data_IF_987584646414
#
_entry.id   IF_987584646414
#
_cell.length_a   1.000
_cell.length_b   1.000
_cell.length_c   1.000
_cell.angle_alpha   90.00
_cell.angle_beta   90.00
_cell.angle_gamma   90.00
#
_symmetry.space_group_name_H-M   'P 1'
#
loop_
_entity.id
_entity.type
_entity.pdbx_description
1 polymer ?
#
# COMPACT_ATOMS: atom_id res chain seq x y z
N UNK A 1 -0.77 1.37 8.57
CA UNK A 1 -1.63 2.32 9.11
C UNK A 1 -0.08 2.96 9.23
N UNK A 2 -0.02 4.18 9.24
CA UNK A 2 0.96 5.16 9.29
C UNK A 2 1.14 5.03 11.18
N UNK A 3 2.47 4.63 11.42
CA UNK A 3 3.16 4.57 12.99
C UNK A 3 3.54 5.89 13.28
N UNK A 4 3.75 7.41 12.45
CA UNK A 4 4.10 8.62 12.94
C UNK A 4 2.33 9.81 12.75
N UNK A 5 1.65 9.28 11.93
CA UNK A 5 1.04 9.86 12.45
C UNK A 5 0.06 9.91 13.53
N UNK A 6 -0.49 11.29 14.03
CA UNK A 6 -1.13 11.69 15.47
C UNK A 6 -2.65 11.11 15.56
N UNK A 7 -3.41 10.86 14.09
CA UNK A 7 -4.84 10.05 14.04
C UNK A 7 -4.08 8.81 13.46
N UNK A 8 -5.56 7.96 13.16
CA UNK A 8 -5.60 7.14 11.82
C UNK A 8 -5.63 7.43 10.42
N UNK A 9 -4.08 7.17 10.53
CA UNK A 9 -4.35 7.22 8.76
C UNK A 9 -3.55 5.54 8.01
N UNK A 10 -4.46 5.53 6.83
CA UNK A 10 -4.46 4.26 6.32
C UNK A 10 -4.49 4.26 4.95
N UNK A 11 -3.27 3.75 4.13
CA UNK A 11 -3.53 3.61 2.30
C UNK A 11 -4.24 2.24 2.32
N UNK A 12 -5.08 2.25 1.24
CA UNK A 12 -5.72 0.50 0.71
C UNK A 12 -4.65 0.53 -0.81
N UNK A 13 -4.19 -0.49 -1.29
CA UNK A 13 -3.85 -0.81 -1.74
C UNK A 13 -4.90 -1.76 -3.01
N UNK A 14 -5.34 -1.46 -4.25
CA UNK A 14 -6.07 -1.99 -4.98
C UNK A 14 -5.64 -2.40 -6.24
N UNK A 15 -5.40 -3.84 -6.46
CA UNK A 15 -5.47 -4.43 -7.62
C UNK A 15 -6.21 -4.45 -8.62
N UNK A 16 -7.03 -3.38 -9.84
CA UNK A 16 -7.69 -3.21 -10.49
C UNK A 16 -8.03 -4.66 -11.68
N UNK A 17 -8.99 -4.39 -12.70
CA UNK A 17 -8.75 -5.53 -12.98
C UNK A 17 -8.07 -5.37 -14.44
N UNK A 18 -8.40 -4.71 -15.81
CA UNK A 18 -7.85 -5.03 -16.59
C UNK A 18 -6.29 -3.78 -17.11
N UNK A 19 -6.21 -2.23 -16.00
CA UNK A 19 -5.49 -1.67 -17.07
C UNK A 19 -4.61 -0.97 -15.83
N UNK A 20 -4.95 -0.74 -14.63
CA UNK A 20 -4.90 0.70 -13.45
C UNK A 20 -5.06 -0.54 -12.63
N UNK A 21 -3.62 0.03 -11.76
CA UNK A 21 -3.47 -0.55 -10.36
C UNK A 21 -3.45 1.21 -9.59
N UNK A 22 -4.24 1.19 -8.21
CA UNK A 22 -4.50 1.90 -7.10
C UNK A 22 -4.34 1.83 -6.18
N UNK A 23 -4.12 3.19 -5.21
CA UNK A 23 -3.85 3.30 -3.97
C UNK A 23 -4.81 4.25 -3.44
N UNK A 24 -5.49 4.27 -2.55
CA UNK A 24 -6.44 4.70 -2.14
C UNK A 24 -5.97 5.44 -0.72
N UNK A 25 -6.29 6.62 -0.01
CA UNK A 25 -6.00 6.83 1.36
C UNK A 25 -7.75 6.32 1.85
N UNK A 26 -7.82 5.63 3.01
CA UNK A 26 -9.25 5.59 3.67
C UNK A 26 -9.54 6.93 4.84
N UNK A 27 -10.54 7.10 4.20
CA UNK A 27 -11.53 8.36 4.85
C UNK A 27 -11.81 7.07 6.06
N UNK A 28 -11.01 7.76 7.66
CA UNK A 28 -11.05 6.44 8.99
C UNK A 28 -12.63 6.99 9.77
N UNK A 29 -12.89 6.68 10.84
CA UNK A 29 -14.07 7.13 11.71
C UNK A 29 -15.34 7.62 10.92
N UNK A 30 -16.17 8.51 11.50
CA UNK A 30 -17.47 9.37 11.72
C UNK A 30 -17.38 9.39 9.91
N UNK A 31 -16.07 10.48 9.13
CA UNK A 31 -16.38 11.02 7.96
C UNK A 31 -16.31 10.26 7.24
N UNK A 32 -15.57 8.53 7.53
CA UNK A 32 -15.35 7.73 6.40
C UNK A 32 -16.66 6.72 5.94
N UNK A 33 -17.52 7.15 7.00
CA UNK A 33 -19.04 6.45 6.51
C UNK A 33 -19.44 6.61 4.99
N UNK A 34 -19.80 5.62 4.22
CA UNK A 34 -20.52 6.05 2.88
C UNK A 34 -19.44 6.20 1.96
N UNK A 35 -17.87 6.22 1.94
CA UNK A 35 -17.08 6.51 1.15
C UNK A 35 -17.19 5.52 0.24
N UNK A 36 -17.24 5.42 -1.01
CA UNK A 36 -17.08 4.52 -1.90
C UNK A 36 -15.92 4.48 -3.16
N UNK A 37 -15.09 3.61 -3.07
CA UNK A 37 -14.29 3.80 -3.98
C UNK A 37 -14.01 3.08 -5.87
N UNK A 38 -15.29 2.97 -5.90
CA UNK A 38 -16.14 3.14 -6.93
C UNK A 38 -15.95 1.17 -7.87
N UNK A 39 -15.26 0.41 -7.19
CA UNK A 39 -15.11 -0.75 -7.43
C UNK A 39 -16.49 -1.53 -7.42
N UNK A 40 -16.92 -2.03 -8.60
CA UNK A 40 -16.73 -2.93 -9.46
C UNK A 40 -16.31 -2.18 -10.92
N UNK A 41 -17.04 -0.49 -10.91
CA UNK A 41 -17.74 0.13 -11.81
C UNK A 41 -16.32 1.05 -12.42
N UNK A 42 -15.29 1.40 -11.59
CA UNK A 42 -14.22 2.05 -11.55
C UNK A 42 -12.92 1.37 -11.43
N UNK A 43 -11.85 1.74 -12.18
CA UNK A 43 -10.43 1.53 -12.27
C UNK A 43 -9.52 2.19 -12.21
N UNK A 44 -9.55 2.82 -10.61
CA UNK A 44 -8.67 4.33 -10.83
C UNK A 44 -9.90 5.15 -11.10
N UNK A 45 -9.58 6.51 -11.36
CA UNK A 45 -10.18 7.59 -11.91
C UNK A 45 -10.77 6.74 -13.28
N UNK A 46 -11.00 5.89 -13.89
CA UNK A 46 -11.19 5.48 -14.80
C UNK A 46 -12.40 4.23 -14.75
N UNK A 47 -12.84 4.61 -15.74
CA UNK A 47 -14.34 3.33 -16.26
C UNK A 47 -13.39 1.66 -16.51
N UNK A 48 -14.39 0.98 -15.66
CA UNK A 48 -14.01 -0.34 -15.56
C UNK A 48 -14.10 -1.26 -16.80
N UNK A 49 -13.40 -1.57 -18.08
CA UNK A 49 -13.48 -2.22 -18.95
C UNK A 49 -14.26 -3.30 -19.35
N UNK A 50 -14.39 -4.01 -18.00
CA UNK A 50 -15.22 -4.92 -18.59
C UNK A 50 -16.91 -4.92 -17.66
N UNK A 51 -16.89 -3.63 -18.06
CA UNK A 51 -18.44 -2.81 -17.59
C UNK A 51 -19.02 -2.52 -18.76
N UNK A 52 -19.73 -2.50 -18.65
CA UNK A 52 -21.52 -1.69 -20.07
C UNK A 52 -21.34 0.10 -19.15
N UNK A 53 -21.35 0.69 -20.30
CA UNK A 53 -21.69 2.36 -19.50
C UNK A 53 -20.56 3.00 -19.60
N UNK A 54 -20.96 4.23 -19.27
CA UNK A 54 -19.85 5.30 -18.22
C UNK A 54 -20.36 5.47 -17.03
N UNK A 55 -19.41 5.15 -15.73
CA UNK A 55 -19.72 5.31 -14.34
C UNK A 55 -18.99 7.15 -13.76
N UNK A 56 -18.01 7.45 -14.98
CA UNK A 56 -17.97 8.72 -14.19
C UNK A 56 -16.78 8.50 -13.15
N UNK A 57 -15.91 8.09 -13.18
CA UNK A 57 -14.61 7.26 -12.39
C UNK A 57 -14.10 8.94 -11.89
N UNK A 58 -13.77 9.97 -12.12
CA UNK A 58 -13.36 10.45 -12.25
C UNK A 58 -14.35 11.73 -11.47
N UNK A 59 -15.45 11.73 -11.66
CA UNK A 59 -16.30 12.54 -10.75
C UNK A 59 -16.50 12.28 -9.71
N UNK A 60 -17.23 13.63 -8.75
CA UNK A 60 -17.53 13.49 -7.64
C UNK A 60 -18.04 12.16 -6.30
N UNK A 61 -18.47 11.48 -7.33
CA UNK A 61 -19.27 10.26 -6.73
C UNK A 61 -18.50 9.57 -6.07
N UNK A 62 -17.57 9.03 -6.79
CA UNK A 62 -16.19 8.57 -6.00
C UNK A 62 -15.33 9.03 -5.16
N UNK A 63 -14.80 7.92 -3.95
CA UNK A 63 -13.54 8.87 -3.66
C UNK A 63 -12.36 8.12 -4.45
N UNK A 64 -12.14 9.07 -5.40
CA UNK A 64 -10.56 8.37 -6.12
C UNK A 64 -9.57 8.06 -5.12
N UNK A 65 -8.71 8.06 -5.71
CA UNK A 65 -7.29 7.21 -5.67
C UNK A 65 -6.67 8.62 -5.11
N UNK A 66 -5.38 8.21 -4.50
CA UNK A 66 -4.07 9.47 -4.17
C UNK A 66 -3.12 8.87 -4.76
N UNK A 67 -3.05 7.63 -5.43
CA UNK A 67 -2.00 7.39 -6.53
C UNK A 67 -2.66 5.83 -7.74
N UNK A 68 -2.82 6.25 -9.15
CA UNK A 68 -2.56 5.24 -9.74
C UNK A 68 -1.49 4.88 -11.19
N UNK A 69 -1.64 3.90 -11.48
CA UNK A 69 -0.53 3.71 -12.29
C UNK A 69 -1.50 2.76 -13.48
N UNK A 70 -0.81 2.81 -14.87
CA UNK A 70 -1.53 2.21 -16.00
C UNK A 70 -0.56 0.86 -16.38
N UNK A 71 -0.97 -0.18 -16.14
CA UNK A 71 -0.45 -1.69 -17.06
C UNK A 71 0.52 -1.23 -17.77
N UNK A 72 0.53 -0.51 -18.39
CA UNK A 72 1.31 -0.17 -19.89
C UNK A 72 2.90 -0.36 -19.50
N UNK A 73 3.08 0.27 -18.01
CA UNK A 73 4.54 0.36 -17.48
C UNK A 73 4.72 -0.80 -17.17
N UNK A 74 4.23 -1.76 -17.83
CA UNK A 74 4.88 -3.12 -17.57
C UNK A 74 5.00 -3.38 -15.65
N UNK A 75 4.11 -2.76 -15.09
CA UNK A 75 3.63 -2.95 -13.66
C UNK A 75 2.40 -3.17 -13.87
N UNK A 76 1.57 -4.19 -13.02
CA UNK A 76 0.09 -4.75 -13.17
C UNK A 76 -0.06 -5.49 -12.20
N UNK A 77 0.61 -5.16 -11.05
CA UNK A 77 -0.57 -6.28 -9.90
C UNK A 77 0.60 -5.25 -8.28
N UNK A 78 0.03 -4.76 -8.31
CA UNK A 78 -0.09 -3.79 -7.00
C UNK A 78 -0.25 -4.54 -5.48
N UNK A 79 1.30 -5.05 -4.90
CA UNK A 79 1.13 -5.87 -3.80
C UNK A 79 1.92 -5.05 -2.17
N UNK A 80 1.19 -5.45 -1.34
CA UNK A 80 2.07 -5.15 -0.12
C UNK A 80 2.43 -3.44 -0.07
N UNK A 81 2.37 -2.93 1.47
CA UNK A 81 2.50 -1.86 1.21
C UNK A 81 2.98 -1.42 3.08
N UNK A 82 3.25 -0.67 3.17
CA UNK A 82 3.96 0.24 4.42
C UNK A 82 4.45 1.80 4.74
N UNK A 83 3.94 2.49 5.45
CA UNK A 83 4.66 3.37 5.72
C UNK A 83 5.90 3.81 6.20
N UNK A 84 6.76 4.44 6.23
CA UNK A 84 8.59 4.23 6.18
C UNK A 84 8.31 5.17 7.86
N UNK A 85 8.48 3.99 9.14
CA UNK A 85 8.48 5.04 10.27
C UNK A 85 9.63 6.07 9.96
N UNK A 86 9.70 7.33 10.73
CA UNK A 86 10.32 8.83 11.00
C UNK A 86 11.44 8.19 11.12
N UNK A 87 12.77 8.69 10.67
CA UNK A 87 14.27 8.41 11.16
C UNK A 87 14.73 6.50 10.52
N UNK A 88 13.67 5.75 10.40
CA UNK A 88 14.14 4.71 9.63
C UNK A 88 14.95 4.57 8.91
N UNK A 89 15.62 5.37 7.89
CA UNK A 89 16.51 5.43 7.26
C UNK A 89 17.67 6.88 7.70
N UNK A 90 18.61 7.18 7.95
CA UNK A 90 19.41 8.17 7.73
C UNK A 90 19.58 8.69 6.46
N UNK A 91 19.02 8.59 5.27
CA UNK A 91 19.24 9.06 4.17
C UNK A 91 17.74 10.09 3.89
N UNK A 92 16.82 9.71 4.15
CA UNK A 92 15.60 10.16 4.39
C UNK A 92 14.56 9.36 4.08
N UNK A 93 13.20 9.52 3.37
CA UNK A 93 11.90 8.59 3.32
C UNK A 93 11.06 8.83 4.64
N UNK A 94 11.45 9.84 5.40
CA UNK A 94 9.97 10.12 6.04
C UNK A 94 8.82 10.56 5.80
N UNK A 95 7.79 10.41 6.31
CA UNK A 95 6.98 11.08 5.25
C UNK A 95 6.34 9.96 4.14
N UNK A 96 6.81 9.08 4.31
CA UNK A 96 6.46 8.06 2.75
C UNK A 96 5.96 7.27 2.92
N UNK A 97 5.28 6.62 1.46
CA UNK A 97 4.95 5.17 1.93
C UNK A 97 5.38 4.58 0.89
N UNK A 98 5.91 3.24 1.12
CA UNK A 98 6.20 2.52 -0.15
C UNK A 98 5.52 0.75 -0.25
N UNK A 99 5.41 0.65 -1.49
CA UNK A 99 4.59 -0.36 -2.32
C UNK A 99 5.37 -1.40 -3.01
N UNK A 100 4.74 -2.08 -3.31
CA UNK A 100 5.47 -3.32 -4.15
C UNK A 100 4.24 -3.56 -5.34
N UNK A 101 5.44 -4.22 -6.42
CA UNK A 101 3.78 -4.60 -7.42
C UNK A 101 4.82 -6.26 -7.92
N UNK A 102 4.08 -6.93 -7.84
CA UNK A 102 4.61 -8.18 -8.26
C UNK A 102 5.08 -8.89 -9.30
N UNK A 103 4.18 -7.98 -10.79
CA UNK A 103 4.22 -8.11 -11.91
C UNK A 103 6.20 -7.92 -12.65
N UNK A 104 6.06 -6.60 -11.92
CA UNK A 104 7.45 -6.03 -12.68
C UNK A 104 8.34 -6.53 -11.32
N UNK A 105 8.11 -6.78 -10.31
CA UNK A 105 9.20 -6.78 -9.14
C UNK A 105 9.85 -5.60 -8.59
N UNK A 106 8.99 -5.10 -8.39
CA UNK A 106 10.12 -3.04 -7.89
C UNK A 106 9.28 -2.93 -7.12
N UNK A 107 9.90 -2.39 -6.25
CA UNK A 107 9.58 -1.43 -5.10
C UNK A 107 9.22 -0.07 -5.20
N UNK A 108 7.56 0.77 -5.00
CA UNK A 108 7.79 2.02 -4.99
C UNK A 108 8.04 2.94 -3.94
N UNK A 109 8.19 4.17 -4.01
CA UNK A 109 7.89 5.42 -3.00
C UNK A 109 6.91 6.04 -3.10
N UNK A 110 5.85 6.58 -2.48
CA UNK A 110 5.45 7.62 -2.73
C UNK A 110 5.31 8.27 -1.12
N UNK A 111 5.82 9.90 -2.25
CA UNK A 111 5.83 10.89 -0.97
C UNK A 111 4.87 12.58 -1.22
N UNK A 112 4.64 12.92 -0.34
CA UNK A 112 3.57 13.64 -0.36
C UNK A 112 4.36 15.24 -1.47
N UNK A 113 3.69 15.49 -2.05
CA UNK A 113 4.83 16.29 -3.33
C UNK A 113 3.88 17.72 -2.63
N UNK A 114 3.30 17.72 -1.89
CA UNK A 114 2.97 19.45 -0.99
C UNK A 114 1.72 19.97 -1.46
N UNK A 115 1.21 19.83 -2.71
CA UNK A 115 0.03 20.09 -2.91
C UNK A 115 -1.62 19.03 -2.87
N UNK A 116 -1.32 18.57 -2.15
CA UNK A 116 -2.23 17.22 -1.75
C UNK A 116 -2.63 15.89 -2.38
N UNK A 117 -1.37 15.66 -3.33
CA UNK A 117 -1.04 14.23 -3.52
C UNK A 117 0.45 13.75 -3.64
N UNK A 118 0.49 13.04 -4.13
CA UNK A 118 2.04 12.26 -4.48
C UNK A 118 2.63 11.94 -5.26
N UNK A 119 3.81 11.97 -5.32
CA UNK A 119 5.20 11.79 -6.19
C UNK A 119 4.95 10.95 -5.85
N UNK A 120 5.61 9.80 -7.38
CA UNK A 120 5.82 7.88 -7.34
C UNK A 120 7.58 8.29 -7.30
N UNK A 121 8.61 7.52 -6.97
CA UNK A 121 10.15 6.83 -7.60
C UNK A 121 9.88 5.63 -7.09
N UNK A 122 10.82 4.74 -8.29
CA UNK A 122 11.00 3.91 -7.85
C UNK A 122 11.96 3.41 -6.50
N UNK A 123 11.86 2.95 -5.69
CA UNK A 123 12.76 2.41 -4.69
C UNK A 123 13.84 1.39 -4.67
N UNK A 124 13.31 0.25 -5.20
CA UNK A 124 13.88 -1.32 -5.09
C UNK A 124 13.25 -1.20 -7.07
N UNK A 125 14.78 -2.42 -7.25
CA UNK A 125 13.80 -2.93 -8.87
C UNK A 125 14.71 -4.53 -8.85
N UNK A 126 14.55 -5.02 -9.56
CA UNK A 126 15.15 -6.28 -9.67
C UNK A 126 15.10 -7.35 -8.04
N UNK A 127 14.40 -7.63 -7.80
CA UNK A 127 14.10 -8.26 -6.56
C UNK A 127 13.96 -9.73 -6.91
N UNK A 128 13.70 -10.30 -8.23
CA UNK A 128 13.83 -11.85 -8.82
C UNK A 128 12.26 -11.77 -8.64
N UNK A 129 12.15 -13.47 -8.91
CA UNK A 129 10.75 -14.23 -8.88
C UNK A 129 10.44 -14.34 -7.81
N UNK A 130 8.83 -13.85 -7.76
CA UNK A 130 8.19 -14.24 -6.82
C UNK A 130 7.46 -12.45 -6.06
N UNK A 131 7.80 -11.51 -6.40
CA UNK A 131 7.40 -10.31 -6.14
C UNK A 131 7.74 -9.70 -4.74
N UNK A 132 7.73 -8.75 -4.24
CA UNK A 132 7.12 -8.27 -3.22
C UNK A 132 5.43 -8.22 -2.86
N UNK A 133 5.41 -8.99 -2.13
CA UNK A 133 3.76 -9.37 -1.37
C UNK A 133 3.40 -8.67 -0.06
N UNK A 134 4.64 -8.36 0.64
CA UNK A 134 4.22 -7.65 1.84
C UNK A 134 5.53 -6.84 2.19
N UNK A 135 5.46 -5.47 2.78
CA UNK A 135 6.26 -5.12 3.20
C UNK A 135 6.00 -4.59 4.67
N UNK A 136 7.13 -4.85 5.75
CA UNK A 136 6.89 -4.22 6.81
C UNK A 136 8.05 -3.99 7.58
N UNK A 137 8.00 -2.83 8.70
CA UNK A 137 9.16 -2.22 9.47
C UNK A 137 9.25 -3.31 10.49
N UNK A 138 10.29 -3.56 10.73
CA UNK A 138 10.50 -4.26 12.17
C UNK A 138 10.15 -3.22 13.47
N UNK A 139 10.61 -3.92 14.76
CA UNK A 139 10.17 -2.19 15.75
C UNK A 139 11.78 -1.84 16.08
N UNK A 140 12.32 -2.28 15.76
CA UNK A 140 14.00 -1.44 15.94
C UNK A 140 14.02 -0.16 14.14
N UNK A 141 12.86 0.38 14.31
CA UNK A 141 12.79 1.05 12.74
C UNK A 141 13.66 2.56 12.88
N UNK A 142 14.87 2.54 13.50
CA UNK A 142 16.33 3.09 13.46
C UNK A 142 17.65 2.14 12.49
N UNK A 143 16.94 1.44 12.46
CA UNK A 143 18.06 0.44 11.52
C UNK A 143 18.22 0.26 9.54
N UNK A 144 17.23 0.88 9.41
CA UNK A 144 17.07 1.07 8.00
C UNK A 144 16.58 0.00 6.92
N UNK A 145 15.77 -0.78 8.23
CA UNK A 145 15.61 -2.18 7.75
C UNK A 145 13.73 -2.76 7.63
N UNK A 146 13.67 -2.03 6.28
CA UNK A 146 12.27 -2.93 5.49
C UNK A 146 12.36 -4.38 5.34
N UNK A 147 11.11 -5.05 5.90
CA UNK A 147 11.39 -6.83 5.46
C UNK A 147 10.56 -7.16 4.05
N UNK A 148 10.74 -7.46 3.11
CA UNK A 148 9.71 -7.94 2.31
C UNK A 148 9.93 -9.28 1.90
N UNK A 149 8.63 -9.79 2.07
CA UNK A 149 7.54 -10.67 2.07
C UNK A 149 7.87 -11.26 0.04
N UNK A 150 8.60 -12.57 0.15
CA UNK A 150 8.42 -13.12 -1.40
C UNK A 150 7.63 -14.44 -1.59
N UNK A 151 7.20 -14.72 -2.67
CA UNK A 151 6.34 -15.86 -3.13
C UNK A 151 7.56 -17.23 -3.62
N UNK A 152 7.37 -18.19 -3.53
CA UNK A 152 7.39 -18.41 -2.10
C UNK A 152 7.99 -18.26 -0.68
N UNK A 153 7.15 -18.07 -0.01
CA UNK A 153 7.20 -17.58 1.49
C UNK A 153 9.03 -16.99 1.84
N UNK A 154 9.51 -16.57 1.03
CA UNK A 154 11.06 -16.23 0.76
C UNK A 154 11.05 -14.83 1.59
N UNK A 155 11.24 -14.40 3.23
CA UNK A 155 11.61 -13.25 3.51
C UNK A 155 12.57 -12.39 3.01
N UNK A 156 12.70 -11.07 2.59
CA UNK A 156 14.20 -10.87 2.16
C UNK A 156 14.47 -9.44 2.82
N UNK A 157 15.54 -8.43 3.24
CA UNK A 157 15.34 -7.61 3.70
C UNK A 157 15.41 -6.65 2.11
N UNK A 158 14.90 -5.54 2.06
CA UNK A 158 14.63 -4.32 0.88
C UNK A 158 15.92 -4.13 0.75
N UNK A 159 16.54 -4.12 -0.87
CA UNK A 159 17.43 -3.34 -0.82
C UNK A 159 17.21 -1.62 -0.70
N UNK A 160 17.42 -1.52 0.29
CA UNK A 160 17.57 -0.06 0.88
C UNK A 160 19.10 0.31 0.88
N UNK A 161 20.04 0.79 -0.10
CA UNK A 161 21.13 1.27 0.26
C UNK A 161 21.04 2.75 0.77
N UNK A 162 20.80 2.59 2.70
CA UNK A 162 21.15 3.98 3.24
C UNK A 162 22.91 3.59 3.26
N UNK A 163 23.61 4.85 2.30
CA UNK A 163 24.92 5.09 2.81
C UNK A 163 25.57 4.98 4.28
N UNK A 164 25.90 4.01 4.70
CA UNK A 164 26.70 3.92 5.38
C UNK A 164 27.88 2.66 5.54
N UNK A 165 28.87 3.44 5.74
CA UNK A 165 30.11 2.23 5.13
C UNK A 165 30.53 1.15 6.18
N UNK A 166 30.83 0.04 5.24
CA UNK A 166 30.87 -1.69 6.04
C UNK A 166 31.81 -1.73 7.87
N UNK A 167 31.03 -1.66 8.88
CA UNK A 167 31.24 -1.89 9.87
C UNK A 167 30.92 -3.41 9.91
N UNK A 168 31.92 -4.45 9.66
CA UNK A 168 31.49 -5.59 10.56
C UNK A 168 30.65 -5.97 11.49
N UNK A 169 29.78 -7.27 11.51
CA UNK A 169 28.63 -7.67 12.26
C UNK A 169 29.12 -7.92 13.38
N UNK A 170 29.32 -7.78 14.46
CA UNK A 170 29.31 -8.29 15.56
C UNK A 170 27.45 -8.27 16.85
N UNK A 171 26.75 -8.74 16.71
CA UNK A 171 26.49 -9.45 18.69
C UNK A 171 25.32 -10.54 18.13
N UNK A 172 25.40 -10.98 18.60
CA UNK A 172 23.68 -11.87 18.84
C UNK A 172 23.35 -11.21 20.05
N UNK A 173 21.98 -10.99 19.92
CA UNK A 173 21.08 -10.39 21.41
C UNK A 173 20.11 -11.64 21.30
N UNK A 174 20.16 -11.88 23.00
CA UNK A 174 19.09 -13.28 23.28
C UNK A 174 17.59 -12.53 23.28
N UNK A 175 16.92 -13.26 22.66
CA UNK A 175 15.58 -13.29 22.91
C UNK A 175 14.72 -12.33 24.20
N UNK A 176 14.54 -11.30 24.51
CA UNK A 176 13.52 -10.78 25.46
C UNK A 176 12.18 -10.66 24.89
N UNK A 177 11.38 -11.07 25.73
CA UNK A 177 9.65 -11.23 25.47
C UNK A 177 9.12 -9.68 25.02
N UNK A 178 8.53 -9.68 24.02
CA UNK A 178 7.71 -8.32 23.62
C UNK A 178 6.35 -8.27 24.31
N UNK A 179 6.02 -7.04 24.51
CA UNK A 179 4.89 -6.29 25.01
C UNK A 179 3.74 -6.89 24.39
N UNK A 180 2.83 -7.05 25.25
CA UNK A 180 1.31 -7.37 25.05
C UNK A 180 0.39 -6.30 24.11
N UNK A 181 1.06 -6.12 22.93
CA UNK A 181 -0.35 -5.93 21.87
C UNK A 181 -1.11 -6.97 21.89
N UNK A 182 -2.62 -6.83 22.57
CA UNK A 182 -3.63 -7.48 22.45
C UNK A 182 -3.86 -7.58 21.08
N UNK A 183 -4.28 -9.03 20.56
CA UNK A 183 -4.77 -9.08 18.87
C UNK A 183 -6.01 -8.58 18.40
N UNK A 184 -5.65 -7.15 17.67
CA UNK A 184 -6.74 -7.01 17.14
C UNK A 184 -7.74 -7.96 16.22
N UNK A 185 -8.91 -8.20 16.72
CA UNK A 185 -9.74 -9.32 15.88
C UNK A 185 -9.75 -8.79 14.43
N UNK A 186 -9.21 -9.41 13.45
CA UNK A 186 -9.49 -9.00 11.89
C UNK A 186 -10.67 -9.15 11.40
N UNK A 187 -11.98 -9.21 12.37
CA UNK A 187 -12.56 -9.03 11.57
C UNK A 187 -14.03 -8.10 11.62
N UNK A 188 -13.38 -6.92 11.97
CA UNK A 188 -14.07 -5.45 10.91
C UNK A 188 -12.66 -4.89 10.05
N UNK A 189 -12.44 -5.02 9.09
CA UNK A 189 -11.71 -4.99 7.58
C UNK A 189 -12.72 -3.90 7.26
N UNK A 190 -12.79 -2.74 6.83
CA UNK A 190 -12.98 -1.94 5.78
C UNK A 190 -13.56 -2.53 4.53
N UNK A 191 -14.60 -3.23 4.61
CA UNK A 191 -15.08 -4.01 3.48
C UNK A 191 -15.79 -2.46 2.53
N UNK A 192 -15.07 -2.71 1.44
CA UNK A 192 -15.73 -1.79 0.06
C UNK A 192 -17.14 -2.48 -0.28
N UNK A 193 -17.95 -2.20 0.73
CA UNK A 193 -19.55 -2.64 0.10
C UNK A 193 -19.91 -3.17 -1.20
N UNK A 194 -20.01 -4.46 -1.40
CA UNK A 194 -20.54 -4.72 -2.77
C UNK A 194 -22.11 -4.09 -2.85
N UNK A 195 -22.07 -3.47 -3.66
CA UNK A 195 -23.54 -3.04 -3.52
C UNK A 195 -24.28 -3.97 -4.88
N UNK A 196 -24.71 -4.92 -4.38
CA UNK A 196 -24.96 -6.13 -5.08
C UNK A 196 -26.98 -5.64 -5.05
N UNK A 197 -27.52 -5.23 -6.41
CA UNK A 197 -28.91 -5.40 -6.92
C UNK A 197 -29.74 -5.89 -6.00
N UNK A 198 -30.44 -5.74 -4.99
CA UNK A 198 -31.40 -6.03 -4.21
C UNK A 198 -32.91 -5.13 -4.89
N UNK A 199 -33.09 -5.99 -6.18
CA UNK A 199 -34.52 -5.61 -7.27
C UNK A 199 -35.73 -6.22 -5.69
N UNK A 200 -36.51 -5.36 -5.61
CA UNK A 200 -37.66 -5.48 -4.73
C UNK A 200 -38.59 -5.76 -5.68
N UNK A 201 -39.08 -7.17 -5.64
CA UNK A 201 -40.28 -7.63 -6.36
C UNK A 201 -41.46 -6.76 -5.60
N UNK A 202 -42.37 -6.05 -6.19
CA UNK A 202 -43.40 -5.53 -6.21
C UNK A 202 -44.69 -7.01 -5.50
N UNK A 203 -45.25 -6.72 -5.11
CA UNK A 203 -46.36 -7.90 -4.02
C UNK A 203 -47.44 -8.44 -5.20
#
# INVERSE_FOLDING_TARGET
>A
MDPDAAETRLFVNDVGGKRWEEIDEAVVGPEGAGNDYGWNVCEGDHDNPYRSGRADCSGSRFTGPIHEYNHNTGCESLTGGAFVPDGAFSGGYDDSYLFGDYVCGKIFELTPNGTGGYDRAEFAAELGPGGPIALDFGPDGADGRCTTRRSPGADRRCPGRCAASPRSPARTVGRAPGPPYGALDARRGVEKSDAGNRGRSPG
#
